data_IF_391718410516
#
_entry.id   IF_391718410516
#
_cell.length_a   1.000
_cell.length_b   1.000
_cell.length_c   1.000
_cell.angle_alpha   90.00
_cell.angle_beta   90.00
_cell.angle_gamma   90.00
#
_symmetry.space_group_name_H-M   'P 1'
#
loop_
_entity.id
_entity.type
_entity.pdbx_description
1 polymer ?
#
# COMPACT_ATOMS: atom_id res chain seq x y z
N UNK A 1 -26.35 2.26 -8.86
CA UNK A 1 -26.31 3.57 -8.65
C UNK A 1 -24.97 3.57 -10.09
N UNK A 2 -24.87 5.00 -10.72
CA UNK A 2 -23.89 5.40 -12.03
C UNK A 2 -23.01 5.56 -11.20
N UNK A 3 -21.64 5.01 -11.51
CA UNK A 3 -20.52 5.69 -10.69
C UNK A 3 -19.44 5.85 -11.83
N UNK A 4 -19.16 7.43 -11.89
CA UNK A 4 -17.89 7.49 -12.44
C UNK A 4 -16.58 7.87 -11.47
N UNK A 5 -15.23 7.58 -12.17
CA UNK A 5 -14.22 7.34 -11.56
C UNK A 5 -13.07 8.19 -12.22
N UNK A 6 -12.93 9.74 -11.99
CA UNK A 6 -11.91 10.25 -12.55
C UNK A 6 -10.64 10.31 -12.24
N UNK A 7 -9.72 9.41 -12.78
CA UNK A 7 -8.26 9.27 -11.82
C UNK A 7 -7.49 8.76 -12.94
N UNK A 8 -6.38 8.05 -12.56
CA UNK A 8 -5.21 7.19 -13.43
C UNK A 8 -5.51 6.09 -14.05
N UNK A 9 -6.01 5.62 -15.10
CA UNK A 9 -5.74 3.85 -15.14
C UNK A 9 -4.97 3.84 -16.17
N UNK A 10 -4.56 2.40 -16.55
CA UNK A 10 -3.88 2.02 -17.82
C UNK A 10 -4.28 2.57 -19.19
N UNK A 11 -3.11 3.28 -19.68
CA UNK A 11 -1.79 2.98 -19.19
C UNK A 11 -0.61 3.41 -18.46
N UNK A 12 -1.27 4.40 -17.99
CA UNK A 12 -0.63 5.04 -16.52
C UNK A 12 -0.29 3.54 -15.72
N UNK A 13 0.97 3.83 -15.07
CA UNK A 13 2.13 3.15 -14.07
C UNK A 13 1.88 3.58 -12.57
N UNK A 14 1.97 2.65 -11.15
CA UNK A 14 1.88 2.57 -9.80
C UNK A 14 0.84 2.93 -9.46
N UNK A 15 1.14 2.62 -8.05
CA UNK A 15 0.25 2.43 -6.81
C UNK A 15 -1.31 3.35 -6.86
N UNK A 16 -1.61 4.35 -7.60
CA UNK A 16 -2.63 5.07 -7.82
C UNK A 16 -3.27 4.50 -8.70
N UNK A 17 -3.02 3.69 -10.31
CA UNK A 17 -3.29 3.20 -10.97
C UNK A 17 -3.75 2.16 -11.01
N UNK A 18 -3.26 1.45 -10.22
CA UNK A 18 -3.30 -0.19 -9.35
C UNK A 18 -4.71 -0.30 -8.39
N UNK A 19 -4.46 0.92 -7.62
CA UNK A 19 -5.54 1.30 -6.52
C UNK A 19 -6.73 1.16 -7.51
N UNK A 20 -6.98 2.37 -8.46
CA UNK A 20 -8.18 2.43 -9.27
C UNK A 20 -8.88 1.36 -9.92
N UNK A 21 -7.63 0.64 -10.44
CA UNK A 21 -8.53 -1.00 -11.13
C UNK A 21 -8.89 -1.91 -10.27
N UNK A 22 -8.49 -1.85 -8.78
CA UNK A 22 -9.48 -2.55 -7.85
C UNK A 22 -10.64 -2.06 -7.21
N UNK A 23 -10.41 -0.89 -7.66
CA UNK A 23 -11.69 -0.12 -6.95
C UNK A 23 -13.01 0.06 -7.95
N UNK A 24 -12.38 -0.09 -9.39
CA UNK A 24 -13.52 -0.05 -10.47
C UNK A 24 -13.63 -1.31 -10.54
N UNK A 25 -12.92 -2.67 -10.63
CA UNK A 25 -13.31 -3.71 -10.78
C UNK A 25 -15.00 -4.16 -9.22
N UNK A 26 -14.22 -4.06 -8.26
CA UNK A 26 -14.69 -3.83 -6.69
C UNK A 26 -16.20 -3.39 -7.11
N UNK A 27 -16.27 -2.24 -7.35
CA UNK A 27 -17.52 -1.55 -7.38
C UNK A 27 -18.34 -1.74 -8.64
N UNK A 28 -18.08 -2.48 -9.69
CA UNK A 28 -18.54 -2.73 -10.87
C UNK A 28 -19.14 -4.17 -10.37
N UNK A 29 -18.71 -4.87 -9.23
CA UNK A 29 -19.79 -6.27 -8.83
C UNK A 29 -21.10 -5.92 -8.80
N UNK A 30 -21.67 -4.69 -7.99
CA UNK A 30 -22.64 -4.54 -7.74
C UNK A 30 -23.59 -2.64 -8.88
N UNK A 31 -22.59 -2.11 -8.99
CA UNK A 31 -22.98 -0.75 -9.50
C UNK A 31 -22.51 -0.67 -11.24
N UNK A 32 -22.95 0.23 -12.20
CA UNK A 32 -22.66 0.86 -13.44
C UNK A 32 -21.53 2.25 -13.06
N UNK A 33 -20.54 1.07 -13.30
CA UNK A 33 -19.34 2.01 -12.68
C UNK A 33 -18.13 2.13 -14.68
N UNK A 34 -17.99 3.96 -14.71
CA UNK A 34 -17.36 4.38 -16.02
C UNK A 34 -16.48 4.67 -15.32
N UNK A 35 -14.82 4.45 -15.94
CA UNK A 35 -13.64 5.37 -15.51
C UNK A 35 -13.02 5.70 -16.91
N UNK A 36 -13.01 7.65 -16.31
CA UNK A 36 -12.60 8.45 -16.91
C UNK A 36 -10.84 8.79 -16.44
N UNK A 37 -10.44 9.04 -17.26
CA UNK A 37 -8.58 8.92 -17.73
C UNK A 37 -8.02 10.40 -17.83
N UNK A 38 -6.85 10.40 -17.37
CA UNK A 38 -5.84 11.33 -18.02
C UNK A 38 -5.35 10.93 -19.72
N UNK A 39 -5.57 12.24 -20.52
CA UNK A 39 -5.33 11.82 -22.26
C UNK A 39 -3.55 12.78 -21.72
N UNK A 40 -3.18 13.50 -20.68
CA UNK A 40 -2.04 13.85 -19.99
C UNK A 40 -1.80 14.06 -18.67
N UNK A 41 -1.37 13.74 -17.81
CA UNK A 41 -1.64 14.04 -16.23
C UNK A 41 -0.20 14.53 -16.11
N UNK A 42 1.15 14.36 -17.03
CA UNK A 42 1.82 15.12 -16.11
C UNK A 42 3.15 16.09 -17.82
N UNK A 43 3.49 17.18 -18.09
CA UNK A 43 4.22 17.37 -19.27
C UNK A 43 5.03 16.35 -19.18
N UNK A 44 6.08 15.71 -19.87
CA UNK A 44 7.22 14.69 -19.89
C UNK A 44 8.02 15.78 -19.24
N UNK A 45 8.38 17.07 -19.20
CA UNK A 45 9.09 17.48 -18.82
C UNK A 45 9.43 17.73 -17.30
N UNK A 46 7.85 17.96 -16.86
CA UNK A 46 7.56 17.76 -15.17
C UNK A 46 7.97 16.58 -14.31
N UNK A 47 8.02 15.59 -15.22
CA UNK A 47 7.88 14.20 -14.81
C UNK A 47 9.28 13.85 -13.75
N UNK A 48 9.09 13.56 -12.76
CA UNK A 48 10.59 13.24 -11.78
C UNK A 48 11.13 11.90 -12.32
N UNK A 49 10.53 10.82 -13.23
CA UNK A 49 10.71 9.35 -13.06
C UNK A 49 11.47 9.03 -15.09
N UNK A 50 11.76 7.96 -15.74
CA UNK A 50 11.86 7.45 -16.79
C UNK A 50 10.71 7.54 -17.17
N UNK A 51 9.54 7.36 -17.64
CA UNK A 51 8.03 6.99 -18.28
C UNK A 51 6.98 7.32 -17.04
N UNK A 52 5.67 7.87 -17.34
CA UNK A 52 4.69 7.70 -16.68
C UNK A 52 4.00 6.73 -16.76
N UNK A 53 4.16 5.35 -17.72
CA UNK A 53 3.47 4.68 -18.72
C UNK A 53 4.04 2.93 -18.49
N UNK A 54 2.77 2.24 -18.31
CA UNK A 54 3.25 0.57 -18.37
C UNK A 54 4.41 0.39 -19.31
N UNK A 55 5.25 -0.46 -19.07
CA UNK A 55 6.38 -1.06 -19.36
C UNK A 55 5.84 -2.61 -20.00
N UNK A 56 6.42 -3.85 -20.52
CA UNK A 56 6.35 -4.80 -20.52
C UNK A 56 6.58 -5.75 -19.37
N UNK A 57 7.65 -5.16 -18.20
CA UNK A 57 7.58 -5.55 -16.75
C UNK A 57 6.04 -5.14 -15.97
N UNK A 58 5.80 -4.29 -16.11
CA UNK A 58 4.44 -4.06 -15.23
C UNK A 58 3.08 -4.92 -15.44
N UNK A 59 2.92 -5.66 -14.03
CA UNK A 59 1.52 -6.13 -13.86
C UNK A 59 0.36 -5.06 -14.04
N UNK A 60 -0.04 -4.49 -15.10
CA UNK A 60 -1.13 -3.74 -14.91
C UNK A 60 -2.13 -4.27 -15.54
N UNK A 61 -3.15 -3.94 -14.68
CA UNK A 61 -4.74 -4.21 -15.35
C UNK A 61 -5.48 -3.02 -15.96
N UNK A 62 -5.40 -3.66 -17.47
CA UNK A 62 -6.10 -2.92 -18.63
C UNK A 62 -7.71 -2.93 -18.81
N UNK A 63 -7.76 -1.89 -17.68
CA UNK A 63 -9.00 -1.18 -17.45
C UNK A 63 -10.09 -0.04 -18.41
N UNK A 64 -10.50 -0.48 -19.51
CA UNK A 64 -11.07 0.19 -20.57
C UNK A 64 -11.55 1.73 -20.00
N UNK A 65 -10.93 2.79 -20.15
CA UNK A 65 -11.11 4.30 -20.01
C UNK A 65 -10.98 5.27 -20.75
N UNK A 66 -11.87 6.10 -20.84
CA UNK A 66 -12.06 7.57 -21.74
C UNK A 66 -10.75 8.83 -21.53
N UNK A 67 -9.98 8.58 -22.29
CA UNK A 67 -8.64 9.13 -21.95
C UNK A 67 -9.06 10.76 -22.34
N UNK A 68 -9.49 11.87 -21.88
CA UNK A 68 -10.23 13.09 -21.71
C UNK A 68 -8.98 14.50 -21.23
N UNK A 69 -9.00 14.20 -19.70
CA UNK A 69 -8.07 15.37 -19.25
C UNK A 69 -6.87 15.36 -19.35
N UNK A 70 -6.65 16.55 -19.90
CA UNK A 70 -5.66 17.22 -20.18
C UNK A 70 -4.91 18.19 -18.65
N UNK A 71 -4.54 17.99 -18.07
CA UNK A 71 -3.92 18.68 -17.06
C UNK A 71 -3.41 19.62 -17.20
N UNK A 72 -2.14 19.95 -18.44
CA UNK A 72 -2.03 21.32 -18.68
C UNK A 72 -2.80 22.09 -19.88
N UNK A 73 -4.04 21.35 -19.88
CA UNK A 73 -4.62 22.17 -21.24
C UNK A 73 -6.38 22.78 -20.88
N UNK A 74 -6.68 23.85 -20.03
CA UNK A 74 -8.02 24.37 -19.46
C UNK A 74 -9.26 23.84 -20.53
N UNK A 75 -8.98 23.97 -21.90
CA UNK A 75 -10.14 23.61 -23.08
C UNK A 75 -10.64 21.89 -22.60
N UNK A 76 -10.15 21.04 -22.49
CA UNK A 76 -9.74 19.88 -22.14
C UNK A 76 -11.10 19.49 -20.98
N UNK A 77 -10.59 20.38 -19.84
CA UNK A 77 -11.54 20.43 -18.35
C UNK A 77 -13.08 20.26 -18.58
N UNK A 78 -13.32 21.56 -19.49
CA UNK A 78 -14.82 21.35 -19.55
C UNK A 78 -15.44 20.50 -20.49
N UNK A 79 -14.60 20.15 -21.88
CA UNK A 79 -15.23 18.50 -22.58
C UNK A 79 -14.90 17.38 -21.56
N UNK A 80 -14.50 16.80 -20.75
CA UNK A 80 -14.21 15.74 -19.56
C UNK A 80 -15.10 15.99 -18.79
N UNK A 81 -15.62 17.47 -17.58
CA UNK A 81 -16.96 17.48 -17.17
C UNK A 81 -18.25 17.05 -18.39
N UNK A 82 -18.33 17.60 -19.62
CA UNK A 82 -19.46 17.16 -20.33
C UNK A 82 -19.47 15.77 -20.65
N UNK A 83 -18.83 15.28 -20.86
CA UNK A 83 -18.41 13.57 -21.18
C UNK A 83 -19.42 13.07 -20.22
N UNK A 84 -18.48 13.18 -18.80
CA UNK A 84 -19.03 12.97 -17.52
C UNK A 84 -20.46 12.68 -16.95
N UNK A 85 -21.30 14.37 -17.13
CA UNK A 85 -22.38 14.91 -17.04
C UNK A 85 -23.82 13.90 -18.65
N UNK A 86 -22.75 13.93 -19.40
CA UNK A 86 -23.62 13.10 -20.39
C UNK A 86 -23.58 11.98 -20.50
N UNK A 87 -23.38 11.36 -19.64
CA UNK A 87 -23.09 9.65 -19.20
C UNK A 87 -24.00 9.88 -17.82
N UNK A 88 -24.58 10.69 -16.86
CA UNK A 88 -25.37 10.81 -15.84
C UNK A 88 -24.95 10.30 -14.90
N UNK A 89 -23.62 10.52 -14.16
CA UNK A 89 -23.40 9.53 -12.61
C UNK A 89 -24.08 10.39 -11.75
N UNK A 90 -24.45 9.49 -10.71
CA UNK A 90 -25.11 9.42 -9.50
C UNK A 90 -23.88 10.07 -8.64
N UNK A 91 -22.78 9.23 -8.71
CA UNK A 91 -21.62 9.88 -8.00
C UNK A 91 -20.55 9.83 -8.97
N UNK A 92 -19.48 10.58 -8.54
CA UNK A 92 -18.00 10.82 -9.18
C UNK A 92 -16.92 10.99 -8.38
N UNK A 93 -16.38 10.25 -8.16
CA UNK A 93 -15.08 9.51 -7.39
C UNK A 93 -14.31 10.27 -7.91
N UNK A 94 -13.42 11.62 -7.55
CA UNK A 94 -12.10 12.16 -7.90
C UNK A 94 -11.01 11.64 -7.29
N UNK A 95 -9.62 11.08 -7.47
CA UNK A 95 -8.59 10.63 -6.73
C UNK A 95 -7.48 11.90 -6.63
N UNK A 96 -7.36 12.53 -5.74
CA UNK A 96 -6.13 13.25 -5.64
C UNK A 96 -4.95 13.48 -4.78
N UNK A 97 -3.52 13.18 -5.13
CA UNK A 97 -2.50 12.98 -4.45
C UNK A 97 -1.58 14.31 -4.48
N UNK A 98 -1.43 15.12 -5.51
CA UNK A 98 -0.64 16.79 -5.28
C UNK A 98 -1.58 17.83 -5.69
N UNK A 99 -0.91 18.86 -5.30
CA UNK A 99 -1.85 20.27 -5.60
C UNK A 99 -1.66 20.48 -7.06
N UNK A 100 -1.03 19.78 -8.12
CA UNK A 100 -0.80 20.16 -9.36
C UNK A 100 -2.17 19.60 -10.49
N UNK A 101 -2.85 18.78 -9.82
CA UNK A 101 -4.14 18.38 -10.15
C UNK A 101 -5.12 19.59 -9.86
N UNK A 102 -4.90 20.17 -9.06
CA UNK A 102 -6.33 20.71 -8.28
C UNK A 102 -6.97 21.38 -9.73
N UNK A 103 -5.96 22.37 -10.35
CA UNK A 103 -6.88 23.47 -10.94
C UNK A 103 -7.84 22.34 -12.21
N UNK A 104 -7.35 20.82 -12.73
CA UNK A 104 -7.87 20.30 -13.60
C UNK A 104 -9.47 19.72 -12.59
N UNK A 105 -8.80 18.82 -11.98
CA UNK A 105 -9.97 18.09 -11.42
C UNK A 105 -11.19 18.77 -10.33
N UNK A 106 -10.75 20.03 -9.97
CA UNK A 106 -11.31 20.95 -9.11
C UNK A 106 -12.56 21.88 -10.46
N UNK A 107 -12.39 21.84 -11.57
CA UNK A 107 -12.68 22.55 -12.68
C UNK A 107 -14.08 21.70 -13.26
N UNK A 108 -13.62 20.50 -13.00
CA UNK A 108 -14.55 19.13 -14.02
C UNK A 108 -15.44 18.81 -12.35
N UNK A 109 -14.99 19.11 -11.37
CA UNK A 109 -15.66 18.50 -9.86
C UNK A 109 -17.10 19.79 -9.82
N UNK A 110 -16.46 21.08 -9.92
CA UNK A 110 -17.74 21.87 -9.91
C UNK A 110 -18.32 21.99 -11.30
N UNK A 111 -18.22 21.73 -12.34
CA UNK A 111 -19.21 21.26 -13.34
C UNK A 111 -20.25 20.51 -13.40
N UNK A 112 -20.21 19.48 -12.23
CA UNK A 112 -21.08 17.86 -12.63
C UNK A 112 -22.72 18.59 -12.26
N UNK A 113 -23.39 17.51 -12.49
CA UNK A 113 -24.72 18.31 -12.33
C UNK A 113 -25.36 18.29 -10.99
N UNK A 114 -26.76 19.15 -10.43
CA UNK A 114 -26.98 18.51 -9.47
C UNK A 114 -27.70 17.74 -9.30
N UNK A 115 -27.13 16.85 -8.24
CA UNK A 115 -27.64 15.36 -7.94
C UNK A 115 -26.39 14.29 -8.49
N UNK A 116 -25.39 14.87 -8.38
CA UNK A 116 -24.19 13.97 -8.77
C UNK A 116 -23.35 14.45 -7.63
N UNK A 117 -23.39 13.79 -6.69
CA UNK A 117 -22.62 13.58 -5.60
C UNK A 117 -21.37 13.99 -5.92
N UNK A 118 -20.23 14.85 -5.39
CA UNK A 118 -18.69 14.80 -5.75
C UNK A 118 -17.61 14.06 -4.78
N UNK A 119 -17.39 13.41 -4.24
CA UNK A 119 -16.39 12.59 -3.52
C UNK A 119 -14.97 12.39 -3.63
N UNK A 120 -13.76 12.98 -3.35
CA UNK A 120 -12.61 13.21 -3.51
C UNK A 120 -11.94 11.97 -2.56
N UNK A 121 -11.17 11.09 -2.94
CA UNK A 121 -10.23 10.07 -2.52
C UNK A 121 -9.03 10.95 -2.36
N UNK A 122 -8.45 11.21 -1.20
CA UNK A 122 -7.25 11.87 -1.07
C UNK A 122 -6.14 11.05 -0.62
N UNK A 123 -4.87 10.63 -1.10
CA UNK A 123 -3.87 10.57 -0.55
C UNK A 123 -3.05 11.46 0.27
N UNK A 124 -3.00 12.62 -0.16
CA UNK A 124 -2.36 13.96 0.25
C UNK A 124 -2.97 14.94 0.23
N UNK A 125 -3.00 15.46 1.26
CA UNK A 125 -3.70 17.19 1.09
C UNK A 125 -2.76 17.88 1.10
N UNK A 126 -1.42 18.18 1.56
CA UNK A 126 -0.56 18.58 2.32
C UNK A 126 0.86 18.14 1.30
N UNK A 127 1.67 18.64 0.92
CA UNK A 127 2.70 17.79 0.15
C UNK A 127 3.82 17.77 1.27
N UNK A 128 4.50 16.65 1.11
CA UNK A 128 6.01 16.35 1.97
C UNK A 128 7.14 17.88 1.55
N UNK A 129 7.08 17.81 -0.04
CA UNK A 129 7.63 18.88 -0.28
C UNK A 129 6.67 20.32 -0.61
N UNK A 130 6.75 21.25 0.14
CA UNK A 130 5.72 22.36 0.66
C UNK A 130 5.76 23.66 -0.52
N UNK A 131 5.63 23.92 -1.35
CA UNK A 131 5.05 24.84 -2.08
C UNK A 131 4.35 26.25 -1.82
N UNK A 132 4.46 27.67 -2.05
CA UNK A 132 3.59 28.70 -1.53
C UNK A 132 2.22 28.62 -2.41
N UNK A 133 2.01 27.93 -3.68
CA UNK A 133 1.12 27.45 -4.46
C UNK A 133 -0.14 26.37 -4.02
N UNK A 134 0.28 25.17 -3.18
CA UNK A 134 -0.24 24.27 -2.98
C UNK A 134 -1.47 24.43 -1.98
N UNK A 135 -1.31 24.86 -0.82
CA UNK A 135 -2.30 25.13 0.13
C UNK A 135 -3.50 26.04 -0.74
N UNK A 136 -3.40 27.21 -1.68
CA UNK A 136 -4.16 28.03 -1.90
C UNK A 136 -5.02 26.90 -3.30
N UNK A 137 -4.07 26.05 -4.05
CA UNK A 137 -4.83 25.05 -4.98
C UNK A 137 -5.38 24.23 -4.64
N UNK A 138 -4.96 23.63 -3.26
CA UNK A 138 -5.97 21.96 -2.70
C UNK A 138 -6.93 22.65 -2.52
N UNK A 139 -6.88 24.36 -1.38
CA UNK A 139 -8.02 24.93 -0.76
C UNK A 139 -9.08 24.95 -2.00
N UNK A 140 -9.31 25.21 -2.88
CA UNK A 140 -9.62 25.69 -4.02
C UNK A 140 -10.31 24.26 -4.88
N UNK A 141 -9.32 22.84 -4.63
CA UNK A 141 -10.15 21.84 -5.62
C UNK A 141 -11.29 21.59 -4.20
N UNK A 142 -10.98 21.30 -3.05
CA UNK A 142 -11.28 20.74 -2.09
C UNK A 142 -12.79 21.74 -1.91
N UNK A 143 -13.12 22.63 -2.07
CA UNK A 143 -14.51 23.21 -2.74
C UNK A 143 -15.59 22.86 -3.86
N UNK A 144 -15.03 22.40 -4.29
CA UNK A 144 -15.82 21.61 -5.38
C UNK A 144 -16.08 20.16 -4.89
N UNK A 145 -15.84 19.66 -3.70
CA UNK A 145 -16.15 18.37 -3.76
C UNK A 145 -17.43 18.80 -2.52
N UNK A 146 -18.32 17.14 -2.79
CA UNK A 146 -19.74 16.89 -1.32
C UNK A 146 -18.97 16.57 0.26
N UNK A 147 -17.88 15.47 -0.65
CA UNK A 147 -17.09 15.19 0.43
C UNK A 147 -15.98 14.31 0.68
N UNK A 148 -15.39 13.69 1.39
CA UNK A 148 -13.82 13.35 1.05
C UNK A 148 -13.38 12.36 1.81
N UNK A 149 -13.22 11.19 1.03
CA UNK A 149 -12.06 10.08 2.06
C UNK A 149 -10.57 10.14 2.01
N UNK A 150 -10.15 10.12 3.38
CA UNK A 150 -8.53 10.05 3.84
C UNK A 150 -8.40 8.32 3.74
N UNK A 151 -7.29 7.98 3.53
CA UNK A 151 -6.69 6.78 3.77
C UNK A 151 -5.72 6.71 4.78
N UNK A 152 -5.64 7.75 5.89
CA UNK A 152 -5.06 7.38 7.23
C UNK A 152 -5.57 8.53 7.87
N UNK A 153 -5.63 8.55 8.94
CA UNK A 153 -5.88 9.72 10.28
C UNK A 153 -4.93 11.06 10.45
N UNK A 154 -3.68 10.66 9.77
CA UNK A 154 -2.67 11.96 9.24
C UNK A 154 -3.31 12.55 8.33
N UNK A 155 -3.49 12.02 7.32
CA UNK A 155 -4.42 12.90 6.01
C UNK A 155 -5.76 13.84 6.16
N UNK A 156 -6.56 13.23 7.01
CA UNK A 156 -7.63 13.30 7.87
C UNK A 156 -7.42 14.73 8.39
N UNK A 157 -6.51 14.65 8.97
CA UNK A 157 -6.00 15.61 10.12
C UNK A 157 -6.22 16.81 9.20
N UNK A 158 -5.11 16.72 8.18
CA UNK A 158 -4.48 17.88 7.03
C UNK A 158 -5.77 18.20 6.30
N UNK A 159 -6.81 17.47 6.24
CA UNK A 159 -8.25 17.78 5.12
C UNK A 159 -8.97 18.79 6.37
N UNK A 160 -8.92 18.31 7.32
CA UNK A 160 -9.81 19.15 8.42
C UNK A 160 -9.15 20.29 8.46
N UNK A 161 -7.67 20.76 8.99
CA UNK A 161 -7.31 22.15 8.90
C UNK A 161 -7.25 22.64 7.53
N UNK A 162 -7.77 22.74 6.55
CA UNK A 162 -7.74 23.28 5.20
C UNK A 162 -9.40 23.50 5.27
N UNK A 163 -10.05 22.20 5.18
CA UNK A 163 -12.12 22.81 5.43
C UNK A 163 -12.44 21.50 6.45
N UNK A 164 -12.52 22.44 7.79
CA UNK A 164 -13.35 22.05 9.13
C UNK A 164 -14.30 21.81 8.46
N UNK A 165 -15.49 21.72 7.68
CA UNK A 165 -17.02 21.79 7.57
C UNK A 165 -17.37 20.80 6.32
N UNK A 166 -16.04 19.86 6.04
CA UNK A 166 -16.48 18.93 4.98
C UNK A 166 -16.55 17.49 5.76
N UNK A 167 -17.82 16.95 5.07
CA UNK A 167 -18.24 15.73 5.50
C UNK A 167 -17.06 14.87 4.83
N UNK A 168 -16.57 13.45 5.89
CA UNK A 168 -15.17 13.03 5.74
C UNK A 168 -15.44 12.10 6.49
N UNK A 169 -14.52 10.82 5.61
CA UNK A 169 -14.48 9.43 6.53
C UNK A 169 -13.03 9.20 6.32
N UNK A 170 -12.50 8.22 7.29
CA UNK A 170 -10.72 8.12 7.12
C UNK A 170 -10.90 6.25 6.74
N UNK A 171 -10.89 6.09 5.98
CA UNK A 171 -11.37 4.23 5.29
C UNK A 171 -9.60 3.79 4.76
N UNK A 172 -9.33 2.73 5.52
CA UNK A 172 -7.57 2.61 5.41
C UNK A 172 -7.40 2.17 4.32
N UNK A 173 -6.04 2.07 3.51
CA UNK A 173 -5.75 1.89 2.59
C UNK A 173 -6.13 0.06 2.08
N UNK A 174 -6.71 -0.17 1.09
CA UNK A 174 -7.02 -2.28 0.90
C UNK A 174 -5.41 -2.14 0.95
N UNK A 175 -5.72 -4.22 1.45
CA UNK A 175 -4.16 -4.89 1.07
C UNK A 175 -4.32 -4.69 -0.56
N UNK A 176 -3.11 -4.71 -0.96
CA UNK A 176 -2.25 -4.87 -2.32
C UNK A 176 -2.95 -6.62 -2.62
N UNK A 177 -3.64 -7.08 -3.55
CA UNK A 177 -4.02 -8.18 -4.19
C UNK A 177 -3.29 -8.60 -5.29
N UNK A 178 -2.48 -8.08 -5.81
CA UNK A 178 -2.10 -8.17 -7.00
C UNK A 178 -0.39 -9.41 -7.02
N UNK A 179 -0.11 -9.45 -5.77
CA UNK A 179 0.98 -10.45 -5.31
C UNK A 179 0.35 -11.54 -5.74
N UNK A 180 -0.47 -12.12 -5.71
CA UNK A 180 -1.29 -13.27 -6.16
C UNK A 180 -1.67 -14.14 -5.07
N UNK A 181 -1.93 -15.35 -5.37
CA UNK A 181 -2.51 -16.65 -4.19
C UNK A 181 -1.14 -16.82 -3.39
N UNK A 182 -1.23 -17.32 -2.33
CA UNK A 182 -0.81 -18.37 -1.49
C UNK A 182 -0.22 -19.32 -2.10
N UNK A 183 0.92 -19.90 -2.27
CA UNK A 183 1.41 -21.26 -2.55
C UNK A 183 1.14 -22.32 -1.88
N UNK A 184 1.46 -23.23 -2.08
CA UNK A 184 1.52 -24.23 -0.93
C UNK A 184 3.15 -24.73 -0.85
N UNK A 185 3.45 -24.75 0.60
CA UNK A 185 5.00 -24.33 1.68
C UNK A 185 5.77 -24.87 0.18
N UNK A 186 5.46 -26.27 0.06
CA UNK A 186 6.75 -27.20 -0.32
C UNK A 186 7.18 -26.88 -1.67
N UNK A 187 6.13 -26.00 -2.07
CA UNK A 187 6.38 -25.29 -3.47
C UNK A 187 7.05 -24.02 -3.58
N UNK A 188 6.94 -23.59 -2.82
CA UNK A 188 7.47 -22.21 -2.34
C UNK A 188 9.36 -22.48 -1.89
N UNK A 189 9.17 -23.41 -1.04
CA UNK A 189 10.59 -23.92 -0.57
C UNK A 189 11.46 -24.27 -1.71
N UNK A 190 10.80 -25.41 -2.90
CA UNK A 190 11.44 -25.54 -3.62
C UNK A 190 11.91 -24.79 -4.79
N UNK A 191 11.23 -23.62 -4.81
CA UNK A 191 11.31 -22.62 -5.91
C UNK A 191 12.46 -21.86 -5.19
N UNK A 192 12.41 -21.56 -4.29
CA UNK A 192 13.30 -20.68 -3.43
C UNK A 192 14.70 -21.74 -3.06
N UNK A 193 14.92 -23.11 -2.85
CA UNK A 193 15.80 -24.12 -3.00
C UNK A 193 16.21 -23.78 -1.74
N UNK A 194 15.05 -23.79 -0.75
CA UNK A 194 14.96 -23.92 0.75
C UNK A 194 15.23 -25.18 1.32
N UNK A 195 15.87 -25.82 2.00
CA UNK A 195 15.68 -26.63 3.04
C UNK A 195 14.31 -26.94 3.45
N UNK A 196 13.47 -28.39 3.62
CA UNK A 196 12.59 -28.18 4.23
C UNK A 196 12.53 -28.82 5.84
N UNK A 197 11.12 -28.37 6.35
CA UNK A 197 10.69 -28.98 7.79
C UNK A 197 11.78 -28.18 8.62
N UNK A 198 12.10 -26.92 8.58
CA UNK A 198 12.97 -25.72 9.50
C UNK A 198 11.59 -24.44 9.35
N UNK A 199 11.62 -23.91 10.08
CA UNK A 199 11.07 -22.46 10.76
C UNK A 199 11.47 -21.22 10.02
N UNK A 200 11.13 -21.15 8.93
CA UNK A 200 11.47 -19.55 8.14
C UNK A 200 11.00 -18.58 8.12
N UNK A 201 12.19 -17.94 8.79
CA UNK A 201 11.98 -16.53 9.10
C UNK A 201 12.25 -15.66 8.02
N UNK A 202 11.41 -14.57 7.56
CA UNK A 202 11.78 -14.00 6.33
C UNK A 202 11.57 -12.05 6.88
N UNK A 203 12.76 -11.72 5.91
CA UNK A 203 13.70 -10.37 6.03
C UNK A 203 12.82 -9.81 4.55
N UNK A 204 12.25 -8.90 4.41
CA UNK A 204 11.79 -8.78 2.68
C UNK A 204 12.04 -7.34 2.68
N UNK A 205 11.76 -6.72 1.32
CA UNK A 205 12.02 -5.69 0.72
C UNK A 205 13.71 -4.93 0.61
N UNK A 206 13.86 -3.72 0.48
CA UNK A 206 14.98 -2.88 -0.18
C UNK A 206 15.99 -2.69 1.22
N UNK A 207 16.90 -3.69 1.01
CA UNK A 207 18.08 -3.53 2.04
C UNK A 207 18.87 -2.08 2.58
N UNK A 208 18.24 -1.55 3.72
CA UNK A 208 18.45 -0.22 3.98
C UNK A 208 18.52 -0.27 5.89
N UNK A 209 19.66 0.70 5.87
CA UNK A 209 20.23 0.47 7.47
C UNK A 209 19.33 0.77 8.59
N UNK A 210 18.14 1.68 8.06
CA UNK A 210 17.25 1.78 9.32
C UNK A 210 16.10 0.34 9.33
N UNK A 211 16.63 -0.50 7.86
CA UNK A 211 15.55 -1.90 8.45
C UNK A 211 16.30 -2.40 9.75
N UNK A 212 17.54 -2.85 9.99
CA UNK A 212 17.95 -3.19 10.74
C UNK A 212 18.58 -4.37 10.60
N UNK A 213 18.84 -4.83 9.25
CA UNK A 213 18.99 -6.73 9.23
C UNK A 213 20.50 -6.99 9.52
N UNK A 214 21.23 -6.26 10.11
CA UNK A 214 22.51 -6.25 11.08
C UNK A 214 21.77 -6.81 12.40
N UNK A 215 20.79 -6.28 13.07
CA UNK A 215 19.99 -6.69 13.98
C UNK A 215 19.63 -7.82 14.07
N UNK A 216 19.10 -8.56 13.15
CA UNK A 216 18.11 -9.54 12.79
C UNK A 216 19.31 -10.72 12.63
N UNK A 217 20.41 -10.39 12.06
CA UNK A 217 21.55 -11.33 11.94
C UNK A 217 22.08 -11.86 13.51
N UNK A 218 21.84 -10.78 13.90
CA UNK A 218 22.78 -11.29 15.36
C UNK A 218 21.87 -11.73 16.13
N UNK A 219 19.88 -11.13 15.96
CA UNK A 219 18.72 -12.30 16.41
C UNK A 219 19.09 -13.57 16.39
N UNK A 220 19.31 -13.68 15.09
CA UNK A 220 19.19 -15.26 14.73
C UNK A 220 21.18 -16.16 15.50
N UNK A 221 21.65 -15.67 15.12
CA UNK A 221 22.87 -16.30 15.78
C UNK A 221 22.63 -16.53 17.47
N UNK A 222 21.99 -15.85 18.06
CA UNK A 222 20.80 -16.37 18.97
C UNK A 222 19.82 -17.57 18.93
N UNK A 223 19.26 -18.27 18.22
CA UNK A 223 18.00 -18.94 17.87
C UNK A 223 19.25 -20.42 17.46
N UNK A 224 18.49 -21.39 17.76
CA UNK A 224 18.57 -22.72 17.19
C UNK A 224 18.87 -23.41 16.19
N UNK A 225 18.74 -24.80 15.91
CA UNK A 225 18.48 -24.96 14.40
C UNK A 225 17.70 -25.26 13.60
N UNK A 226 16.74 -25.46 14.60
CA UNK A 226 15.55 -25.33 14.38
C UNK A 226 14.86 -24.35 12.92
N UNK A 227 15.68 -23.38 12.69
CA UNK A 227 15.47 -21.82 12.21
C UNK A 227 16.32 -21.66 10.96
N UNK A 228 15.49 -21.46 10.01
CA UNK A 228 16.39 -20.81 8.90
C UNK A 228 16.09 -18.85 8.78
N UNK A 229 16.86 -18.56 7.89
CA UNK A 229 16.72 -17.07 8.00
C UNK A 229 16.72 -16.68 6.02
N UNK A 230 15.91 -16.14 5.35
CA UNK A 230 15.16 -15.86 3.89
C UNK A 230 15.50 -14.11 4.19
N UNK A 231 16.20 -13.43 3.44
CA UNK A 231 17.16 -12.25 3.24
C UNK A 231 16.46 -12.10 1.83
N UNK A 232 15.26 -11.33 1.65
CA UNK A 232 15.28 -10.92 -0.04
C UNK A 232 14.65 -9.62 -0.05
N UNK A 233 15.87 -9.27 -0.98
CA UNK A 233 14.88 -7.43 -1.47
C UNK A 233 16.16 -7.17 -2.24
N UNK A 234 16.82 -5.99 -2.81
CA UNK A 234 17.83 -5.23 -3.49
C UNK A 234 18.37 -4.25 -2.02
N UNK A 235 19.65 -4.36 -1.86
CA UNK A 235 20.31 -3.69 -1.09
C UNK A 235 20.86 -2.09 -1.86
N UNK A 236 20.44 -1.07 -0.72
CA UNK A 236 20.68 -0.23 -0.93
C UNK A 236 22.41 0.55 -0.74
N UNK A 237 23.28 0.18 -1.62
CA UNK A 237 24.40 0.21 -1.56
C UNK A 237 25.24 -1.23 -1.47
N UNK A 238 26.30 -1.11 -0.33
CA UNK A 238 27.09 -2.51 -0.49
C UNK A 238 26.27 -3.21 0.19
N UNK A 239 26.57 -4.72 0.10
CA UNK A 239 26.14 -5.67 0.98
C UNK A 239 26.95 -6.63 1.78
N UNK A 240 27.75 -5.73 1.19
CA UNK A 240 29.36 -6.67 2.21
C UNK A 240 29.61 -7.02 3.34
N UNK A 241 29.09 -5.48 4.45
CA UNK A 241 28.72 -5.71 5.64
C UNK A 241 27.81 -6.31 6.59
N UNK A 242 27.03 -6.95 5.51
CA UNK A 242 26.22 -8.11 6.21
C UNK A 242 26.75 -9.32 5.92
N UNK A 243 26.84 -9.63 4.72
CA UNK A 243 27.46 -10.48 4.18
C UNK A 243 29.04 -11.52 5.39
N UNK A 244 29.62 -10.59 5.81
CA UNK A 244 30.59 -10.66 6.78
C UNK A 244 29.96 -10.81 8.23
N UNK A 245 28.65 -10.41 8.79
CA UNK A 245 28.05 -10.68 9.58
C UNK A 245 27.69 -11.96 9.58
N UNK A 246 26.92 -12.84 8.23
CA UNK A 246 26.90 -13.85 8.05
C UNK A 246 27.90 -14.86 8.13
N UNK A 247 28.67 -14.70 7.29
CA UNK A 247 30.05 -15.40 7.02
C UNK A 247 30.98 -15.89 8.65
N UNK A 248 30.63 -14.71 9.48
CA UNK A 248 31.16 -14.71 11.17
C UNK A 248 29.93 -15.33 12.23
N UNK A 249 28.51 -15.46 11.49
CA UNK A 249 27.80 -15.98 12.43
C UNK A 249 27.67 -17.74 12.84
N UNK A 250 26.52 -17.91 13.57
CA UNK A 250 26.78 -19.27 14.11
C UNK A 250 26.21 -20.43 12.99
N UNK A 251 25.26 -19.86 12.01
CA UNK A 251 24.70 -20.90 11.64
C UNK A 251 24.67 -20.18 9.32
N UNK A 252 25.79 -19.75 8.72
CA UNK A 252 25.76 -18.83 7.48
C UNK A 252 25.34 -19.69 6.72
N UNK A 253 25.34 -21.34 6.76
CA UNK A 253 24.40 -22.06 5.76
C UNK A 253 22.68 -21.62 5.78
N UNK A 254 22.97 -21.37 7.07
CA UNK A 254 21.02 -21.36 7.74
C UNK A 254 20.67 -19.52 6.85
N UNK A 255 21.52 -19.26 6.25
CA UNK A 255 20.94 -17.72 6.09
C UNK A 255 20.98 -17.74 4.39
N UNK A 256 19.71 -17.69 3.67
CA UNK A 256 19.41 -17.76 2.07
C UNK A 256 19.18 -16.13 1.86
N UNK A 257 20.28 -16.03 0.67
CA UNK A 257 20.32 -14.32 0.11
C UNK A 257 20.28 -14.09 -0.72
N UNK A 258 18.57 -13.72 -1.08
CA UNK A 258 18.25 -13.06 -2.72
C UNK A 258 18.47 -11.61 -2.67
N UNK A 259 19.81 -10.95 -3.12
CA UNK A 259 20.12 -9.38 -3.17
C UNK A 259 19.62 -8.81 -4.60
N UNK A 260 18.46 -8.89 -4.88
CA UNK A 260 17.84 -8.33 -5.29
C UNK A 260 16.59 -7.70 -5.38
N UNK A 261 15.95 -7.06 -6.70
CA UNK A 261 14.50 -6.73 -6.99
C UNK A 261 14.09 -7.64 -6.85
N UNK A 262 13.16 -8.11 -6.16
CA UNK A 262 11.87 -8.77 -6.07
C UNK A 262 10.63 -8.41 -6.71
N UNK A 263 10.27 -9.28 -7.79
CA UNK A 263 9.32 -9.17 -8.63
C UNK A 263 7.84 -9.20 -8.04
N UNK A 264 6.87 -8.54 -8.52
CA UNK A 264 5.86 -8.61 -7.85
C UNK A 264 4.85 -10.54 -7.87
N UNK A 265 5.22 -10.45 -9.09
CA UNK A 265 4.69 -12.14 -9.66
C UNK A 265 5.73 -13.18 -8.34
N UNK A 266 7.00 -12.28 -7.54
CA UNK A 266 7.92 -13.33 -7.32
C UNK A 266 7.48 -13.32 -5.58
N UNK A 267 6.69 -12.38 -5.00
CA UNK A 267 6.43 -12.15 -3.60
C UNK A 267 6.01 -13.20 -2.91
N UNK A 268 4.84 -13.94 -3.75
CA UNK A 268 4.35 -14.89 -3.25
C UNK A 268 5.17 -16.52 -2.93
N UNK A 269 6.33 -16.24 -3.43
CA UNK A 269 7.10 -17.26 -3.55
C UNK A 269 7.82 -17.17 -1.88
N UNK A 270 8.40 -16.50 -1.91
CA UNK A 270 9.15 -15.96 -0.26
C UNK A 270 7.88 -15.91 1.04
N UNK A 271 6.84 -14.93 1.10
CA UNK A 271 5.77 -15.02 2.06
C UNK A 271 5.07 -16.43 1.95
N UNK A 272 4.89 -17.31 0.67
CA UNK A 272 4.70 -19.07 1.08
C UNK A 272 5.27 -19.35 1.59
N UNK A 273 6.79 -19.60 1.62
CA UNK A 273 7.54 -20.37 2.13
C UNK A 273 7.92 -19.74 4.06
N UNK A 274 7.48 -18.53 3.84
CA UNK A 274 7.64 -17.75 5.47
C UNK A 274 6.62 -18.13 6.50
N UNK A 275 6.78 -18.63 7.53
CA UNK A 275 6.07 -18.64 9.00
C UNK A 275 6.03 -17.37 9.51
N UNK A 276 7.65 -16.56 9.68
CA UNK A 276 7.29 -15.22 10.42
C UNK A 276 7.92 -14.26 9.62
N UNK A 277 7.63 -12.84 9.75
CA UNK A 277 7.97 -11.95 9.04
C UNK A 277 8.81 -11.08 10.17
N UNK A 278 9.88 -10.85 9.94
CA UNK A 278 10.68 -9.63 10.77
C UNK A 278 11.16 -8.70 10.51
N UNK A 279 10.79 -7.24 10.95
CA UNK A 279 10.85 -5.92 10.74
C UNK A 279 11.73 -5.05 12.10
N UNK A 280 13.27 -5.93 12.16
CA UNK A 280 13.86 -5.19 13.49
C UNK A 280 14.32 -3.69 12.64
N UNK A 281 13.17 -2.59 12.54
CA UNK A 281 13.22 -1.67 12.19
C UNK A 281 13.83 -0.77 13.30
N UNK A 282 15.07 0.18 13.07
CA UNK A 282 15.67 1.49 13.91
C UNK A 282 14.57 2.69 13.95
N UNK A 283 13.94 2.94 12.74
CA UNK A 283 12.87 3.78 12.53
C UNK A 283 12.01 3.50 11.41
N UNK A 284 10.40 3.71 11.67
CA UNK A 284 9.83 4.07 10.66
C UNK A 284 8.30 4.97 10.52
N UNK A 285 7.81 5.19 9.49
CA UNK A 285 6.47 5.61 10.30
C UNK A 285 5.66 5.19 9.56
N UNK A 286 5.61 3.77 8.48
CA UNK A 286 5.04 3.16 8.05
C UNK A 286 5.43 1.94 7.27
N UNK A 287 5.36 0.80 7.42
CA UNK A 287 5.87 -0.38 6.30
C UNK A 287 4.51 -1.14 5.51
N UNK A 288 5.28 -0.71 4.28
CA UNK A 288 3.97 -1.69 3.08
C UNK A 288 4.32 -3.16 3.45
N UNK A 289 5.17 -3.46 3.90
CA UNK A 289 5.69 -4.83 4.22
C UNK A 289 5.19 -5.23 5.05
N UNK A 290 3.84 -4.90 6.04
CA UNK A 290 3.32 -5.44 7.01
C UNK A 290 1.69 -5.83 6.20
N UNK A 291 1.53 -4.96 5.52
CA UNK A 291 0.34 -5.40 4.83
C UNK A 291 0.31 -6.56 3.65
N UNK A 292 1.78 -6.39 3.25
CA UNK A 292 2.25 -7.72 1.98
C UNK A 292 2.20 -8.62 3.29
N UNK A 293 2.68 -8.57 3.90
CA UNK A 293 2.56 -9.85 5.10
C UNK A 293 1.74 -10.25 5.68
N UNK A 294 0.33 -9.65 6.16
CA UNK A 294 -1.06 -9.70 6.07
C UNK A 294 -1.91 -10.47 5.23
N UNK A 295 -1.33 -9.98 3.83
CA UNK A 295 -2.16 -10.46 2.70
C UNK A 295 -1.73 -11.55 2.42
N UNK A 296 -0.68 -12.59 2.74
CA UNK A 296 -0.29 -13.60 3.04
C UNK A 296 -0.74 -14.90 3.74
N UNK A 297 -0.95 -13.85 5.23
CA UNK A 297 -1.16 -13.93 6.60
C UNK A 297 0.14 -14.82 7.05
N UNK A 298 0.79 -14.19 7.52
CA UNK A 298 2.33 -14.47 7.77
C UNK A 298 2.05 -13.33 8.52
N UNK A 299 2.45 -14.17 10.09
CA UNK A 299 2.50 -13.00 11.65
C UNK A 299 3.98 -12.56 11.44
N UNK A 300 4.01 -11.40 12.18
CA UNK A 300 5.37 -10.71 12.36
C UNK A 300 5.46 -10.09 13.42
N UNK A 301 7.05 -10.16 13.39
CA UNK A 301 7.97 -9.73 14.60
C UNK A 301 8.59 -8.55 14.47
N UNK A 302 8.27 -7.23 15.42
CA UNK A 302 8.36 -5.98 14.80
C UNK A 302 9.02 -5.53 16.16
N UNK A 303 9.90 -4.08 15.80
CA UNK A 303 10.66 -3.63 17.07
C UNK A 303 9.12 -2.28 16.84
N UNK A 304 9.54 -1.64 18.20
CA UNK A 304 8.20 -0.19 18.66
C UNK A 304 8.89 0.66 18.37
N UNK A 305 8.62 0.86 16.52
CA UNK A 305 9.48 2.32 16.19
C UNK A 305 8.08 2.66 14.88
N UNK A 306 7.83 4.09 15.30
CA UNK A 306 7.23 4.61 14.34
C UNK A 306 5.66 3.87 14.34
N UNK A 307 4.74 3.65 13.45
CA UNK A 307 3.64 2.76 13.33
C UNK A 307 3.59 1.52 13.62
N UNK A 308 4.15 0.93 14.05
CA UNK A 308 4.49 -0.41 13.73
C UNK A 308 3.78 -0.99 14.94
N UNK A 309 3.60 -0.35 16.23
CA UNK A 309 3.14 -0.71 17.59
C UNK A 309 1.10 -0.17 16.87
N UNK A 310 1.24 0.23 16.26
CA UNK A 310 -0.51 0.50 15.93
C UNK A 310 -0.66 -0.39 14.94
N UNK A 311 0.15 -0.85 14.11
CA UNK A 311 -0.44 -1.07 12.82
C UNK A 311 -0.40 -2.83 12.87
N UNK A 312 0.65 -3.06 13.71
CA UNK A 312 0.84 -4.77 13.52
C UNK A 312 0.31 -5.09 15.49
N UNK A 313 1.01 -4.36 16.69
CA UNK A 313 0.78 -4.53 17.99
C UNK A 313 -0.65 -4.36 18.01
N UNK A 314 -1.51 -3.78 17.99
CA UNK A 314 -2.28 -2.49 18.41
C UNK A 314 -3.44 -4.09 17.30
N UNK A 315 -3.39 -4.28 16.29
CA UNK A 315 -4.07 -5.42 15.20
C UNK A 315 -4.11 -6.51 15.87
N UNK A 316 -3.07 -7.27 16.23
CA UNK A 316 -3.05 -8.46 16.99
C UNK A 316 -2.29 -9.26 15.31
N UNK A 317 -1.63 -8.77 14.92
CA UNK A 317 -0.97 -9.20 13.70
C UNK A 317 0.40 -9.98 13.70
N UNK A 318 0.72 -9.63 14.90
CA UNK A 318 2.59 -9.98 14.96
C UNK A 318 2.97 -9.40 16.47
N UNK A 319 4.19 -9.56 16.67
CA UNK A 319 4.68 -9.15 18.32
C UNK A 319 5.31 -8.29 18.56
N UNK A 320 5.43 -7.12 19.04
CA UNK A 320 5.99 -5.82 19.35
C UNK A 320 6.79 -6.49 20.09
N UNK A 321 8.07 -6.28 20.04
CA UNK A 321 9.34 -6.31 20.79
C UNK A 321 9.48 -5.48 21.53
N UNK A 322 9.93 -5.67 22.89
CA UNK A 322 10.33 -5.08 24.10
C UNK A 322 10.93 -3.63 23.78
N UNK A 323 12.27 -4.12 23.00
CA UNK A 323 13.13 -3.22 22.83
C UNK A 323 13.89 -3.60 21.21
N UNK A 324 15.08 -2.93 20.40
CA UNK A 324 14.94 -3.08 19.26
C UNK A 324 16.36 -3.98 19.30
N UNK A 325 17.39 -4.50 20.60
CA UNK A 325 17.87 -5.45 20.38
C UNK A 325 18.08 -7.47 19.88
N UNK A 326 19.15 -7.46 19.73
CA UNK A 326 18.78 -8.93 18.93
C UNK A 326 18.48 -9.77 20.28
N UNK A 327 18.93 -9.49 21.20
CA UNK A 327 18.18 -10.64 22.30
C UNK A 327 16.66 -10.61 22.44
N UNK A 328 15.99 -9.70 22.29
CA UNK A 328 14.24 -9.31 22.23
C UNK A 328 13.83 -9.72 21.21
N UNK A 329 14.50 -9.57 20.10
CA UNK A 329 14.04 -9.72 18.79
C UNK A 329 14.12 -11.40 18.72
N UNK A 330 15.10 -12.35 19.12
CA UNK A 330 15.13 -13.80 19.10
C UNK A 330 14.20 -14.64 20.35
N UNK A 331 13.73 -13.36 21.46
CA UNK A 331 13.09 -14.08 22.16
C UNK A 331 11.66 -13.73 21.64
N UNK A 332 11.31 -13.26 21.41
CA UNK A 332 9.90 -13.01 20.46
C UNK A 332 9.58 -13.57 19.07
N UNK A 333 10.70 -14.38 18.87
CA UNK A 333 10.56 -15.27 17.53
C UNK A 333 10.36 -16.17 18.08
N UNK A 334 11.23 -16.58 19.56
CA UNK A 334 11.29 -17.94 20.37
C UNK A 334 9.61 -18.15 20.60
N UNK A 335 8.94 -17.04 21.24
CA UNK A 335 8.14 -16.79 21.79
C UNK A 335 7.07 -17.47 20.73
N UNK A 336 6.64 -16.61 19.68
CA UNK A 336 5.74 -17.26 18.53
C UNK A 336 5.68 -18.82 18.38
N UNK A 337 7.28 -19.26 18.36
CA UNK A 337 6.74 -20.61 18.03
C UNK A 337 6.78 -21.92 19.43
N UNK A 338 7.13 -20.77 20.47
CA UNK A 338 6.58 -22.24 21.76
C UNK A 338 5.14 -21.89 22.05
N UNK A 339 4.42 -21.23 21.86
CA UNK A 339 3.15 -20.54 22.45
C UNK A 339 2.28 -21.10 21.49
N UNK A 340 1.57 -22.18 21.28
CA UNK A 340 0.28 -22.62 20.22
C UNK A 340 -0.40 -21.65 20.18
N UNK A 341 -1.17 -21.03 21.64
CA UNK A 341 -2.11 -20.35 21.79
C UNK A 341 -1.87 -18.81 20.87
N UNK A 342 -0.78 -17.99 21.25
CA UNK A 342 -0.35 -17.01 20.68
C UNK A 342 -0.56 -17.28 19.35
N UNK A 343 0.37 -18.56 18.27
CA UNK A 343 0.27 -18.34 17.03
C UNK A 343 -1.45 -18.26 16.04
N UNK A 344 -2.21 -19.45 17.17
CA UNK A 344 -3.68 -18.98 16.87
C UNK A 344 -4.37 -17.97 16.99
N UNK A 345 -4.08 -17.06 18.21
CA UNK A 345 -4.33 -15.34 18.48
C UNK A 345 -3.91 -14.57 16.95
N UNK A 346 -2.81 -14.48 16.75
CA UNK A 346 -2.00 -13.70 15.98
C UNK A 346 -2.80 -14.24 14.53
N UNK A 347 -2.70 -15.79 13.95
CA UNK A 347 -3.57 -16.03 12.93
C UNK A 347 -5.06 -15.15 13.05
N UNK A 348 -5.95 -15.12 14.24
CA UNK A 348 -7.08 -14.81 14.04
C UNK A 348 -7.16 -13.12 13.74
N UNK A 349 -5.92 -12.19 14.25
CA UNK A 349 -5.88 -11.01 14.42
C UNK A 349 -5.69 -11.00 12.83
N UNK A 350 -4.78 -11.49 11.98
CA UNK A 350 -4.46 -11.49 10.43
C UNK A 350 -5.68 -11.44 9.70
N UNK A 351 -6.19 -12.52 9.60
CA UNK A 351 -8.41 -12.76 9.23
C UNK A 351 -8.70 -12.13 9.60
N UNK A 352 -9.00 -10.91 10.48
CA UNK A 352 -9.81 -10.26 10.93
C UNK A 352 -8.88 -9.26 9.97
N UNK A 353 -7.75 -8.16 9.99
CA UNK A 353 -7.27 -7.91 9.02
C UNK A 353 -7.14 -7.43 7.92
N UNK A 354 -7.56 -8.68 7.46
CA UNK A 354 -7.58 -8.93 5.70
C UNK A 354 -8.73 -8.76 5.65
N UNK A 355 -9.94 -8.95 6.29
CA UNK A 355 -11.35 -8.55 6.53
C UNK A 355 -11.53 -7.19 6.23
N UNK A 356 -10.96 -6.72 6.92
CA UNK A 356 -11.08 -4.89 7.48
C UNK A 356 -10.45 -4.27 6.33
N UNK A 357 -9.64 -5.00 6.14
CA UNK A 357 -8.47 -4.16 4.63
C UNK A 357 -9.00 -4.68 3.62
N UNK A 358 -9.91 -5.47 2.99
CA UNK A 358 -10.28 -5.85 2.07
C UNK A 358 -10.85 -4.82 1.08
N UNK A 359 -10.97 -5.06 -0.39
CA UNK A 359 -11.88 -4.44 -1.47
C UNK A 359 -13.22 -4.51 -0.92
N UNK A 360 -13.60 -5.05 -0.89
CA UNK A 360 -14.95 -5.79 -0.65
C UNK A 360 -15.77 -4.24 0.45
N UNK A 361 -14.69 -5.11 1.62
CA UNK A 361 -15.15 -3.36 3.03
C UNK A 361 -14.86 -2.29 2.23
N UNK A 362 -13.78 -1.74 2.15
CA UNK A 362 -13.25 -0.30 1.29
C UNK A 362 -14.58 -0.05 0.60
N UNK A 363 -14.69 -0.93 -0.42
CA UNK A 363 -16.36 -0.04 -1.48
C UNK A 363 -17.66 -0.31 -0.56
N UNK A 364 -17.85 -1.21 0.16
CA UNK A 364 -19.55 -0.94 1.29
C UNK A 364 -18.82 0.40 2.00
N UNK A 365 -17.81 0.62 2.70
CA UNK A 365 -17.98 1.68 3.51
C UNK A 365 -17.43 2.99 2.57
N UNK A 366 -17.25 3.14 1.52
CA UNK A 366 -17.03 3.96 0.31
C UNK A 366 -18.59 4.45 0.12
N UNK A 367 -19.45 3.55 -0.52
CA UNK A 367 -20.95 3.23 -0.62
C UNK A 367 -21.25 4.16 0.64
N UNK A 368 -21.28 3.60 1.55
CA UNK A 368 -22.13 3.64 2.96
C UNK A 368 -21.87 5.54 3.44
N UNK A 369 -20.25 6.00 2.92
CA UNK A 369 -20.53 7.14 3.37
C UNK A 369 -21.30 8.19 2.00
N UNK A 370 -20.80 8.01 0.87
CA UNK A 370 -21.31 8.62 -0.31
C UNK A 370 -22.58 8.64 -0.21
N UNK A 371 -23.59 7.91 0.69
CA UNK A 371 -25.17 7.63 0.33
C UNK A 371 -25.61 8.24 2.03
N UNK A 372 -24.39 8.76 2.85
CA UNK A 372 -24.76 9.50 3.97
C UNK A 372 -24.62 10.86 3.71
N UNK A 373 -23.95 11.55 2.53
CA UNK A 373 -23.90 13.06 2.29
C UNK A 373 -25.41 13.20 1.38
N UNK A 374 -26.01 14.43 1.64
CA UNK A 374 -26.69 15.55 1.33
C UNK A 374 -26.78 15.49 0.16
#
# INVERSE_FOLDING_TARGET
>A
MKIAILSCFYPYRGGIAQFNANLYEELGKTHDVRAFNFSRQYPDILFPGKTQYVTKEDEAVPIEAEALLDTANPLSWGRTARAIRAWGPDLLLVRYWMSWFAPSLGEVARKMAPGCRVIGILDNVVPHERHWFDTPLTRWFLKGLDGAVTLCEEVGRDLLALRPDIPHAVLPHPIYTHFGAKLPREEAERRLGLPAGRRTLLFFGLIREYKGLDILLQAFDLLDERYQLVVAGEPYGSFDKYQQLIDGGRAPADVHVFPNYIRDGEVKDYFSAADLTVLPYRSATQSGISSVSAHFGVPMVVTDVGGLRETVGARGTGIVCDNGTPASIAAAITRYFDEPALQEELRAGIAAEKERLSWSRFAQDLMTFAESIK
#
